data_IF_115849071218
#
_entry.id   IF_115849071218
#
_cell.length_a   1.000
_cell.length_b   1.000
_cell.length_c   1.000
_cell.angle_alpha   90.00
_cell.angle_beta   90.00
_cell.angle_gamma   90.00
#
_symmetry.space_group_name_H-M   'P 1'
#
loop_
_entity.id
_entity.type
_entity.pdbx_description
1 polymer ?
#
# COMPACT_ATOMS: atom_id res chain seq x y z
N UNK A 1 8.06 -14.14 -34.92
CA UNK A 1 7.83 -12.63 -33.78
C UNK A 1 6.91 -12.63 -32.92
N UNK A 2 7.38 -11.96 -31.89
CA UNK A 2 5.92 -11.88 -31.44
C UNK A 2 4.82 -10.29 -31.96
N UNK A 3 3.48 -10.71 -31.27
CA UNK A 3 2.49 -10.09 -31.62
C UNK A 3 2.47 -8.61 -30.97
N UNK A 4 2.68 -7.80 -31.14
CA UNK A 4 2.37 -6.52 -30.45
C UNK A 4 1.31 -5.62 -30.53
N UNK A 5 0.25 -5.83 -29.82
CA UNK A 5 -0.77 -4.83 -29.84
C UNK A 5 -0.29 -3.44 -29.00
N UNK A 6 -0.20 -2.50 -29.44
CA UNK A 6 -0.18 -0.97 -29.35
C UNK A 6 -1.69 -0.06 -28.60
N UNK A 7 -1.02 0.70 -28.05
CA UNK A 7 -2.45 1.50 -27.06
C UNK A 7 -3.11 2.16 -28.28
N UNK A 8 -4.09 1.93 -28.59
CA UNK A 8 -5.06 2.36 -29.93
C UNK A 8 -5.47 0.95 -30.60
N UNK A 9 -5.08 -0.18 -30.44
CA UNK A 9 -5.07 -1.19 -31.03
C UNK A 9 -4.50 -1.64 -32.36
N UNK A 10 -3.71 -0.70 -32.45
CA UNK A 10 -3.00 -1.01 -34.30
C UNK A 10 -1.94 -2.57 -33.27
N UNK A 11 -1.46 -3.14 -34.52
CA UNK A 11 -1.30 -4.15 -34.15
C UNK A 11 0.46 -4.21 -35.43
N UNK A 12 1.62 -4.88 -34.77
CA UNK A 12 2.86 -5.06 -35.33
C UNK A 12 3.37 -6.38 -35.04
N UNK A 13 4.28 -6.61 -35.54
CA UNK A 13 5.22 -7.74 -35.07
C UNK A 13 7.10 -7.22 -34.51
N UNK A 14 7.64 -7.85 -33.80
CA UNK A 14 8.65 -7.46 -33.26
C UNK A 14 9.46 -8.53 -32.16
N UNK A 15 10.59 -8.45 -32.08
CA UNK A 15 11.59 -9.63 -31.44
C UNK A 15 12.83 -8.76 -31.09
N UNK A 16 13.13 -9.04 -30.36
CA UNK A 16 14.83 -8.70 -29.95
C UNK A 16 15.33 -7.58 -29.53
N UNK A 17 14.23 -6.44 -29.71
CA UNK A 17 14.31 -5.42 -28.88
C UNK A 17 13.81 -4.81 -27.80
N UNK A 18 13.47 -4.07 -27.13
CA UNK A 18 12.63 -4.02 -25.58
C UNK A 18 11.22 -3.50 -26.09
N UNK A 19 10.35 -2.83 -25.74
CA UNK A 19 8.93 -2.77 -26.05
C UNK A 19 9.16 -1.58 -26.07
N UNK A 20 10.67 -0.89 -24.98
CA UNK A 20 10.44 1.13 -24.82
C UNK A 20 10.92 1.28 -26.02
N UNK A 21 12.29 0.49 -26.78
CA UNK A 21 12.48 0.54 -27.98
C UNK A 21 11.69 0.58 -29.34
N UNK A 22 10.53 -0.20 -29.02
CA UNK A 22 9.27 0.21 -29.95
C UNK A 22 8.86 0.87 -30.47
N UNK A 23 8.63 1.23 -28.85
CA UNK A 23 7.68 2.49 -28.83
C UNK A 23 8.43 4.35 -29.00
N UNK A 24 9.79 4.32 -29.05
CA UNK A 24 10.08 5.23 -28.94
C UNK A 24 10.43 6.40 -27.76
N UNK A 25 11.11 7.32 -27.66
CA UNK A 25 11.51 8.08 -26.23
C UNK A 25 10.09 9.05 -26.25
N UNK A 26 9.09 8.67 -27.02
CA UNK A 26 7.94 9.40 -26.40
C UNK A 26 6.59 8.38 -25.56
N UNK A 27 7.11 7.56 -25.63
CA UNK A 27 6.34 5.98 -25.13
C UNK A 27 5.06 6.58 -24.15
N UNK A 28 3.71 6.49 -24.50
CA UNK A 28 2.90 7.49 -23.37
C UNK A 28 2.24 5.76 -22.86
N UNK A 29 3.01 5.25 -22.59
CA UNK A 29 2.88 3.47 -22.15
C UNK A 29 2.84 3.71 -20.60
N UNK A 30 2.22 2.42 -19.83
CA UNK A 30 2.92 2.37 -18.63
C UNK A 30 3.53 1.10 -18.55
N UNK A 31 3.27 0.26 -19.10
CA UNK A 31 3.73 -1.50 -18.93
C UNK A 31 3.07 -2.41 -20.36
N UNK A 32 3.81 -3.60 -20.35
CA UNK A 32 3.46 -4.51 -21.11
C UNK A 32 2.49 -5.65 -20.31
N UNK A 33 1.42 -6.15 -20.82
CA UNK A 33 0.60 -7.26 -20.32
C UNK A 33 1.21 -8.47 -21.26
N UNK A 34 1.75 -9.79 -20.93
CA UNK A 34 2.04 -10.53 -21.65
C UNK A 34 1.70 -12.02 -21.20
N UNK A 35 0.94 -12.12 -21.52
CA UNK A 35 0.34 -13.61 -20.87
C UNK A 35 -0.56 -13.67 -18.93
N UNK A 36 -1.09 -12.67 -19.54
CA UNK A 36 -1.53 -11.87 -18.25
C UNK A 36 -0.27 -11.40 -17.11
N UNK A 37 0.38 -11.49 -17.37
CA UNK A 37 1.58 -10.74 -16.23
C UNK A 37 2.31 -9.52 -16.55
N UNK A 38 1.93 -8.63 -16.10
CA UNK A 38 2.65 -7.31 -16.01
C UNK A 38 4.48 -7.33 -16.19
N UNK A 39 4.47 -6.68 -17.00
CA UNK A 39 5.82 -6.45 -17.42
C UNK A 39 6.36 -4.97 -17.61
N UNK A 40 8.12 -5.22 -17.70
CA UNK A 40 8.26 -3.33 -17.86
C UNK A 40 8.38 -3.40 -19.01
N UNK A 41 8.01 -1.96 -19.44
CA UNK A 41 8.56 -1.53 -21.24
C UNK A 41 9.96 -2.00 -21.39
N UNK A 42 10.93 -1.71 -20.51
CA UNK A 42 12.25 -2.23 -20.77
C UNK A 42 12.36 -3.78 -20.58
N UNK A 43 11.29 -4.84 -20.52
CA UNK A 43 11.87 -5.96 -21.29
C UNK A 43 11.64 -6.16 -22.90
N UNK A 44 12.46 -7.34 -23.02
CA UNK A 44 12.89 -7.83 -24.40
C UNK A 44 12.01 -8.38 -24.71
N UNK A 45 11.41 -8.26 -26.04
CA UNK A 45 10.30 -8.72 -26.75
C UNK A 45 10.64 -9.79 -27.56
N UNK A 46 9.68 -10.76 -26.63
CA UNK A 46 10.00 -12.43 -26.77
C UNK A 46 10.21 -12.79 -28.72
N UNK A 47 9.53 -14.19 -28.76
CA UNK A 47 10.34 -14.68 -30.11
C UNK A 47 8.91 -14.81 -30.88
N UNK A 48 8.50 -15.23 -29.72
CA UNK A 48 6.68 -15.53 -30.38
C UNK A 48 5.59 -15.14 -28.63
N UNK A 49 4.38 -15.29 -29.12
CA UNK A 49 3.40 -14.88 -27.96
C UNK A 49 2.17 -13.40 -28.36
N UNK A 50 1.57 -12.72 -27.69
CA UNK A 50 0.82 -11.55 -27.92
C UNK A 50 1.34 -10.87 -26.18
N UNK A 51 2.05 -9.72 -26.86
CA UNK A 51 2.07 -8.88 -25.62
C UNK A 51 0.99 -7.35 -25.94
N UNK A 52 0.26 -6.98 -24.89
CA UNK A 52 -0.52 -5.81 -24.94
C UNK A 52 0.25 -4.38 -24.10
N UNK A 53 0.60 -3.40 -25.17
CA UNK A 53 0.98 -2.55 -24.43
C UNK A 53 0.12 -2.18 -23.89
N UNK A 54 0.09 -1.55 -22.57
CA UNK A 54 -1.03 -0.65 -21.40
C UNK A 54 -0.77 0.85 -21.40
N UNK A 55 -1.97 1.35 -22.18
CA UNK A 55 -1.76 2.92 -22.06
C UNK A 55 -1.68 3.30 -19.94
N UNK A 56 -1.44 4.66 -19.77
CA UNK A 56 -2.17 4.50 -18.31
C UNK A 56 -3.65 4.68 -18.04
N UNK A 57 -4.72 4.92 -18.89
CA UNK A 57 -5.51 4.82 -18.61
C UNK A 57 -6.32 3.20 -18.43
N UNK A 58 -5.26 2.43 -18.71
CA UNK A 58 -5.83 0.49 -18.47
C UNK A 58 -5.49 0.80 -17.36
N UNK A 59 -7.15 0.64 -16.67
CA UNK A 59 -7.06 -0.59 -15.04
C UNK A 59 -5.88 -1.18 -14.65
N UNK A 60 -5.39 -1.94 -15.38
CA UNK A 60 -4.06 -2.88 -14.97
C UNK A 60 -2.41 -1.70 -14.82
N UNK A 61 -2.45 -0.59 -15.55
CA UNK A 61 -1.76 -0.05 -15.63
C UNK A 61 -1.64 0.99 -14.48
N UNK A 62 -2.68 1.03 -13.35
CA UNK A 62 -2.83 1.58 -12.08
C UNK A 62 -2.09 1.53 -11.02
N UNK A 63 -1.82 -0.13 -10.87
CA UNK A 63 -0.87 -0.72 -10.14
C UNK A 63 0.94 -0.11 -10.37
N UNK A 64 0.85 0.05 -11.68
CA UNK A 64 2.52 0.03 -12.17
C UNK A 64 2.93 1.98 -11.85
N UNK A 65 1.71 2.61 -12.27
CA UNK A 65 1.60 4.41 -11.76
C UNK A 65 1.79 4.09 -10.32
N UNK A 66 1.22 3.84 -9.64
CA UNK A 66 1.19 4.17 -7.99
C UNK A 66 2.42 3.71 -7.32
N UNK A 67 2.67 2.75 -8.01
CA UNK A 67 4.10 1.95 -7.70
C UNK A 67 5.33 2.75 -8.22
N UNK A 68 5.20 3.94 -9.42
CA UNK A 68 6.00 4.94 -9.56
C UNK A 68 5.78 5.67 -8.80
N UNK A 69 4.76 6.51 -8.73
CA UNK A 69 4.12 7.18 -7.35
C UNK A 69 5.38 6.96 -5.92
N UNK A 70 5.31 5.94 -5.46
CA UNK A 70 5.52 5.47 -4.03
C UNK A 70 6.92 5.78 -4.51
N UNK A 71 7.93 5.26 -5.57
CA UNK A 71 9.16 5.67 -5.65
C UNK A 71 9.45 7.30 -5.62
N UNK A 72 8.58 7.83 -5.99
CA UNK A 72 8.78 9.41 -6.67
C UNK A 72 8.41 9.89 -4.83
N UNK A 73 7.53 8.91 -3.86
CA UNK A 73 7.40 9.85 -2.88
C UNK A 73 8.79 9.54 -1.67
N UNK A 74 9.56 8.04 -1.92
CA UNK A 74 10.75 7.88 -1.27
C UNK A 74 12.12 8.96 -1.68
N UNK A 75 11.83 9.34 -3.13
CA UNK A 75 12.58 10.35 -3.74
C UNK A 75 12.49 11.45 -2.40
N UNK A 76 11.21 12.20 -2.69
CA UNK A 76 11.54 13.38 -2.15
C UNK A 76 11.48 13.46 -0.36
N UNK A 77 11.08 12.28 -0.24
CA UNK A 77 10.92 12.24 1.40
C UNK A 77 12.45 12.27 1.37
N UNK A 78 13.72 11.70 1.38
CA UNK A 78 14.93 11.35 1.33
C UNK A 78 15.87 12.84 0.76
N UNK A 79 15.33 13.68 0.12
CA UNK A 79 15.82 14.75 -0.24
C UNK A 79 15.15 15.86 1.01
N UNK A 80 13.87 15.65 1.46
CA UNK A 80 13.59 16.23 2.61
C UNK A 80 14.36 16.58 4.08
N UNK A 81 14.22 14.87 4.51
CA UNK A 81 14.43 14.49 5.77
C UNK A 81 15.78 13.82 5.64
N UNK A 82 17.01 14.21 5.68
CA UNK A 82 17.85 13.62 5.72
C UNK A 82 18.57 12.62 6.87
N UNK A 83 18.76 11.58 6.33
CA UNK A 83 19.10 10.48 7.36
C UNK A 83 18.01 9.72 7.69
N UNK A 84 16.50 9.41 7.12
CA UNK A 84 15.29 8.78 6.84
C UNK A 84 15.87 7.37 6.19
N UNK A 85 15.51 6.25 6.63
CA UNK A 85 15.59 4.73 6.08
C UNK A 85 14.32 4.59 5.28
N UNK A 86 14.66 3.44 4.50
CA UNK A 86 13.52 3.14 3.05
C UNK A 86 13.16 1.43 4.16
N UNK A 87 11.70 1.23 3.97
CA UNK A 87 11.86 -0.09 4.27
C UNK A 87 10.84 -0.65 3.31
N UNK A 88 9.56 -0.47 2.62
CA UNK A 88 8.81 -1.04 1.79
C UNK A 88 8.33 -0.24 1.24
N UNK A 89 7.41 -0.08 0.10
CA UNK A 89 6.77 0.98 -1.11
C UNK A 89 5.59 0.21 -1.82
N UNK A 90 5.07 -0.77 -1.45
CA UNK A 90 4.30 -1.56 -2.70
C UNK A 90 2.69 -0.46 -3.12
N UNK A 91 2.25 -0.50 -4.33
CA UNK A 91 1.22 -0.30 -4.48
C UNK A 91 -0.26 -1.13 -3.77
N UNK A 92 -0.79 -0.38 -3.67
CA UNK A 92 -2.08 -1.19 -3.06
C UNK A 92 -3.34 -0.80 -3.90
N UNK A 93 -4.69 -1.14 -3.69
CA UNK A 93 -5.72 -1.73 -4.19
C UNK A 93 -6.21 0.19 -4.71
N UNK A 94 -6.24 1.02 -3.91
CA UNK A 94 -6.91 2.60 -3.86
C UNK A 94 -5.69 3.22 -3.76
N UNK A 95 -4.13 2.93 -4.29
CA UNK A 95 -2.60 3.83 -4.00
C UNK A 95 -1.97 3.49 -4.15
N UNK A 96 -1.13 3.77 -3.05
CA UNK A 96 0.36 2.96 -2.33
C UNK A 96 0.58 3.79 -1.33
N UNK A 97 1.62 3.23 -0.35
CA UNK A 97 2.39 3.89 0.85
C UNK A 97 3.88 3.63 0.69
N UNK A 98 4.46 3.96 1.34
CA UNK A 98 6.13 3.86 1.91
C UNK A 98 6.11 4.12 3.00
N UNK A 99 6.94 2.82 3.84
CA UNK A 99 7.44 3.12 5.18
C UNK A 99 8.68 3.19 5.52
N UNK A 100 8.53 4.30 6.05
CA UNK A 100 9.88 5.54 6.52
C UNK A 100 10.44 5.54 7.61
N UNK A 101 11.62 5.05 8.26
CA UNK A 101 12.60 5.45 9.87
C UNK A 101 12.73 6.76 9.98
N UNK A 102 11.87 7.81 10.23
CA UNK A 102 12.19 9.03 10.10
C UNK A 102 12.99 8.97 12.02
N UNK A 103 14.26 10.15 11.76
CA UNK A 103 15.01 10.50 12.82
C UNK A 103 14.69 11.17 13.55
N UNK A 104 13.59 12.07 13.21
CA UNK A 104 12.61 13.03 14.33
C UNK A 104 10.83 12.30 13.23
N UNK A 105 10.05 12.60 14.45
CA UNK A 105 8.46 12.25 13.80
C UNK A 105 7.91 13.29 12.82
N UNK A 106 7.48 12.79 12.24
CA UNK A 106 6.82 13.95 10.82
C UNK A 106 5.38 13.75 11.16
N UNK A 107 4.81 15.33 11.08
CA UNK A 107 3.07 15.15 10.82
C UNK A 107 2.33 15.48 9.77
N UNK A 108 0.76 15.10 9.68
CA UNK A 108 0.44 15.92 8.90
C UNK A 108 0.49 16.80 8.16
N UNK A 109 0.67 18.03 8.86
CA UNK A 109 1.41 18.91 8.29
C UNK A 109 2.40 19.15 7.26
N UNK A 110 3.24 18.36 7.43
CA UNK A 110 4.36 17.80 6.54
C UNK A 110 4.17 17.43 5.42
N UNK A 111 2.81 16.25 4.91
CA UNK A 111 2.57 16.06 3.64
C UNK A 111 2.15 17.35 2.68
N UNK A 112 1.99 18.43 3.18
CA UNK A 112 2.00 18.82 1.94
C UNK A 112 3.09 19.53 1.21
N UNK A 113 4.35 19.45 2.08
CA UNK A 113 5.60 20.18 1.79
C UNK A 113 6.49 19.14 0.90
N UNK A 114 5.76 17.74 1.73
CA UNK A 114 6.46 16.32 0.82
C UNK A 114 5.78 16.69 -0.44
N UNK A 115 4.29 16.64 -0.73
CA UNK A 115 4.02 16.33 -1.89
C UNK A 115 4.89 17.38 -2.86
N UNK A 116 4.97 18.75 -2.53
CA UNK A 116 5.69 19.65 -3.33
C UNK A 116 6.63 19.52 -3.86
N UNK A 117 7.41 18.78 -3.01
CA UNK A 117 8.82 18.00 -3.23
C UNK A 117 8.65 16.85 -4.76
N UNK A 118 7.42 16.06 -4.41
CA UNK A 118 7.05 15.08 -5.50
C UNK A 118 6.80 16.00 -6.54
N UNK A 119 6.14 16.96 -7.04
CA UNK A 119 5.63 17.38 -8.04
C UNK A 119 6.81 18.04 -8.52
N UNK A 120 7.58 18.63 -7.95
CA UNK A 120 8.90 18.56 -8.80
C UNK A 120 10.25 18.13 -8.79
N UNK A 121 9.59 16.73 -8.93
CA UNK A 121 10.50 15.26 -9.47
C UNK A 121 9.82 15.23 -10.35
N UNK A 122 8.70 15.42 -10.46
CA UNK A 122 7.66 14.90 -11.58
C UNK A 122 7.56 15.72 -12.92
N UNK A 123 7.83 17.15 -12.42
CA UNK A 123 7.79 18.57 -13.43
C UNK A 123 9.07 18.22 -14.22
N UNK A 124 10.58 17.47 -13.34
CA UNK A 124 12.18 17.39 -14.28
C UNK A 124 11.71 15.81 -15.22
N UNK A 125 10.66 15.39 -15.15
CA UNK A 125 10.72 14.30 -16.41
C UNK A 125 11.65 13.18 -16.28
N UNK A 126 11.76 13.03 -15.19
CA UNK A 126 13.39 12.41 -14.81
C UNK A 126 12.62 10.65 -15.57
N UNK A 127 14.20 10.54 -16.21
CA UNK A 127 13.54 8.65 -16.89
C UNK A 127 14.11 7.54 -15.33
N UNK A 128 13.14 6.41 -15.50
CA UNK A 128 13.25 5.57 -14.42
C UNK A 128 14.36 4.40 -15.01
N UNK A 129 15.35 3.93 -14.84
CA UNK A 129 16.04 3.24 -15.33
C UNK A 129 16.65 2.03 -14.67
N UNK A 130 16.28 0.76 -15.21
CA UNK A 130 16.43 -0.54 -14.36
C UNK A 130 18.20 -0.83 -14.44
N UNK A 131 19.01 -0.96 -13.26
CA UNK A 131 19.93 -0.89 -13.00
C UNK A 131 19.92 -2.35 -12.43
N UNK A 132 20.95 -3.58 -13.33
CA UNK A 132 20.88 -4.78 -12.58
C UNK A 132 22.55 -5.00 -11.99
N UNK A 133 22.57 -5.29 -10.63
CA UNK A 133 23.49 -5.81 -9.60
C UNK A 133 24.00 -7.32 -9.45
N UNK A 134 25.01 -7.68 -9.52
CA UNK A 134 24.75 -9.13 -8.49
C UNK A 134 24.57 -8.99 -7.21
N UNK A 135 24.17 -10.01 -6.73
CA UNK A 135 24.20 -10.06 -5.27
C UNK A 135 25.04 -9.53 -4.59
N UNK A 136 26.13 -9.83 -4.73
CA UNK A 136 27.58 -8.79 -4.16
C UNK A 136 27.87 -7.95 -3.82
N UNK A 137 27.26 -7.26 -5.22
CA UNK A 137 27.05 -5.53 -5.52
C UNK A 137 26.16 -4.79 -4.62
N UNK A 138 25.09 -5.88 -5.02
CA UNK A 138 23.85 -5.14 -3.76
C UNK A 138 24.05 -5.39 -2.58
N UNK A 139 24.97 -5.96 -1.81
CA UNK A 139 25.04 -5.98 -0.83
C UNK A 139 26.18 -4.98 -0.02
N UNK A 140 27.07 -4.94 -0.89
CA UNK A 140 28.06 -3.90 -0.97
C UNK A 140 27.51 -2.28 -1.18
N UNK A 141 26.85 -1.63 -1.94
CA UNK A 141 25.87 -0.63 -1.97
C UNK A 141 25.01 -0.29 -0.91
N UNK A 142 24.15 -1.57 -0.56
CA UNK A 142 23.05 -1.34 0.52
C UNK A 142 23.61 -1.48 1.96
N UNK A 143 24.63 -1.92 1.73
CA UNK A 143 25.56 -1.61 3.38
C UNK A 143 26.41 -0.17 3.17
N UNK A 144 26.83 0.56 2.07
CA UNK A 144 27.67 1.52 1.99
C UNK A 144 26.59 3.09 2.27
N UNK A 145 25.56 2.42 1.89
CA UNK A 145 24.38 3.89 2.11
C UNK A 145 23.30 3.40 3.71
N UNK A 146 24.23 2.73 4.59
CA UNK A 146 23.81 1.78 5.55
C UNK A 146 21.58 1.76 5.46
N UNK A 147 21.71 0.84 3.91
CA UNK A 147 20.07 0.92 4.25
C UNK A 147 19.56 -0.89 4.61
N UNK A 148 19.46 -0.60 6.03
CA UNK A 148 19.43 -1.73 6.86
C UNK A 148 18.68 -2.92 7.01
N UNK A 149 16.62 -1.88 6.30
CA UNK A 149 15.30 -2.46 5.75
C UNK A 149 15.63 -3.77 4.57
N UNK A 150 16.46 -2.66 3.45
CA UNK A 150 16.72 -3.07 2.11
C UNK A 150 17.53 -4.40 1.74
N UNK A 151 18.88 -4.31 2.97
CA UNK A 151 19.41 -5.48 3.14
C UNK A 151 18.64 -7.17 3.78
N UNK A 152 17.76 -6.61 4.73
CA UNK A 152 17.00 -7.84 4.98
C UNK A 152 16.26 -8.18 4.15
N UNK A 153 15.51 -7.09 2.91
CA UNK A 153 14.88 -7.76 1.77
C UNK A 153 15.67 -9.00 0.85
N UNK A 154 16.62 -7.93 0.63
CA UNK A 154 17.52 -8.82 0.09
C UNK A 154 18.10 -9.82 0.37
N UNK A 155 18.07 -10.38 1.37
CA UNK A 155 18.53 -11.79 2.06
C UNK A 155 17.20 -12.62 1.55
N UNK A 156 16.38 -12.60 1.46
CA UNK A 156 14.91 -12.80 1.03
C UNK A 156 14.60 -12.92 -0.44
N UNK A 157 15.24 -11.99 -1.36
CA UNK A 157 14.96 -12.35 -2.98
C UNK A 157 15.91 -13.41 -3.10
N UNK A 158 15.60 -14.52 -4.29
CA UNK A 158 16.20 -15.44 -4.62
C UNK A 158 17.05 -14.94 -5.66
N UNK A 159 17.96 -15.48 -6.30
CA UNK A 159 19.22 -15.80 -7.36
C UNK A 159 20.40 -14.59 -7.08
N UNK A 160 21.10 -14.73 -8.13
CA UNK A 160 21.92 -13.95 -8.20
C UNK A 160 22.45 -12.61 -8.56
N UNK A 161 21.16 -12.27 -9.85
CA UNK A 161 20.87 -10.80 -10.57
C UNK A 161 19.50 -9.94 -9.75
N UNK A 162 19.89 -8.73 -8.97
CA UNK A 162 19.49 -7.83 -8.23
C UNK A 162 18.68 -6.90 -9.42
N UNK A 163 17.96 -6.29 -9.05
CA UNK A 163 17.38 -5.11 -10.11
C UNK A 163 17.19 -3.99 -9.01
N UNK A 164 17.52 -3.04 -9.01
CA UNK A 164 17.26 -1.46 -8.65
C UNK A 164 16.60 -0.84 -9.59
N UNK A 165 16.07 0.26 -9.32
CA UNK A 165 15.58 1.85 -9.98
C UNK A 165 16.17 2.74 -9.90
N UNK A 166 16.51 3.43 -10.68
CA UNK A 166 17.31 4.56 -10.88
C UNK A 166 16.22 6.01 -10.94
N UNK A 167 15.83 6.85 -10.06
CA UNK A 167 15.32 8.04 -11.38
C UNK A 167 16.34 9.35 -10.34
N UNK A 168 16.97 9.52 -11.14
CA UNK A 168 17.94 11.10 -10.58
C UNK A 168 18.87 10.47 -9.88
N UNK A 169 19.15 11.00 -8.54
CA UNK A 169 19.88 10.48 -7.99
C UNK A 169 19.39 9.59 -6.96
N UNK A 170 18.23 9.05 -6.70
CA UNK A 170 17.32 8.22 -5.94
C UNK A 170 17.27 6.46 -6.41
N UNK A 171 17.57 5.94 -5.70
CA UNK A 171 18.27 4.26 -6.26
C UNK A 171 17.47 3.67 -5.40
N UNK A 172 16.84 2.34 -5.64
CA UNK A 172 16.05 1.72 -4.98
C UNK A 172 15.94 -0.19 -4.85
N UNK A 173 15.93 -0.80 -4.03
CA UNK A 173 16.08 -1.89 -4.36
C UNK A 173 14.75 -2.54 -4.87
N UNK A 174 14.42 -2.70 -6.14
CA UNK A 174 12.53 -2.83 -6.18
C UNK A 174 12.91 -3.94 -7.57
N UNK A 175 12.07 -4.46 -7.67
CA UNK A 175 11.77 -5.79 -9.10
C UNK A 175 11.20 -4.97 -10.62
N UNK A 176 10.35 -3.54 -10.15
CA UNK A 176 8.94 -3.32 -10.54
C UNK A 176 8.07 -4.18 -11.14
N UNK A 177 7.19 -3.74 -12.25
CA UNK A 177 7.38 -2.84 -13.45
C UNK A 177 7.51 -1.12 -12.86
N UNK A 178 7.97 -0.18 -13.94
CA UNK A 178 7.70 1.12 -12.70
C UNK A 178 7.42 1.58 -14.78
N UNK A 179 6.86 2.83 -14.23
CA UNK A 179 6.86 3.31 -15.53
C UNK A 179 7.91 4.00 -15.86
N UNK A 180 8.00 4.80 -17.40
CA UNK A 180 9.20 5.40 -18.00
C UNK A 180 10.06 6.32 -17.27
N UNK A 181 9.26 7.39 -16.74
CA UNK A 181 9.73 8.57 -16.52
C UNK A 181 8.90 9.45 -15.19
N UNK A 182 9.21 9.85 -14.39
CA UNK A 182 8.25 10.43 -13.48
C UNK A 182 7.16 11.27 -14.11
N UNK A 183 7.73 11.66 -14.40
CA UNK A 183 6.90 12.75 -15.44
C UNK A 183 5.34 12.38 -16.20
N UNK A 184 5.02 11.16 -16.13
CA UNK A 184 3.79 10.62 -16.25
C UNK A 184 3.32 10.30 -14.91
N UNK A 185 3.47 10.67 -13.65
CA UNK A 185 2.73 10.13 -12.63
C UNK A 185 2.46 11.94 -12.34
N UNK A 186 1.20 12.57 -13.06
CA UNK A 186 1.31 13.63 -12.98
C UNK A 186 -0.04 13.98 -11.84
N UNK A 187 -1.21 12.70 -11.14
CA UNK A 187 -2.09 13.34 -10.89
C UNK A 187 -2.12 12.37 -9.49
N UNK A 188 -1.87 12.95 -8.37
CA UNK A 188 -1.68 12.14 -7.23
C UNK A 188 -1.44 13.43 -5.90
N UNK A 189 -2.07 12.51 -4.72
CA UNK A 189 -2.10 12.93 -3.57
C UNK A 189 -1.78 12.50 -2.50
N UNK A 190 -0.56 12.44 -1.07
CA UNK A 190 -0.79 12.22 0.30
C UNK A 190 -2.15 12.45 0.93
N UNK A 191 -2.24 10.84 1.40
CA UNK A 191 -3.76 10.99 2.33
C UNK A 191 -3.80 10.60 3.65
N UNK A 192 -2.51 10.48 4.27
CA UNK A 192 -2.65 9.86 5.79
C UNK A 192 -1.77 9.75 6.14
N UNK A 193 -1.25 9.39 7.58
CA UNK A 193 -0.03 8.79 8.08
C UNK A 193 -0.42 7.81 9.01
N UNK A 194 0.15 6.78 9.16
CA UNK A 194 0.09 5.48 10.34
C UNK A 194 1.17 4.95 10.79
N UNK A 195 1.28 4.81 11.95
CA UNK A 195 2.49 3.54 12.33
C UNK A 195 1.96 1.80 11.85
N UNK A 196 3.27 1.53 11.86
CA UNK A 196 3.59 -0.02 11.25
C UNK A 196 5.28 -0.11 11.84
N UNK A 197 5.15 -1.79 12.32
CA UNK A 197 6.10 -2.42 12.63
C UNK A 197 6.84 -3.10 11.81
N UNK A 198 7.89 -3.28 11.69
CA UNK A 198 8.73 -3.64 10.69
C UNK A 198 8.25 -5.17 10.34
N UNK A 199 7.82 -5.75 9.52
CA UNK A 199 7.59 -7.35 9.65
C UNK A 199 6.15 -6.95 9.92
N UNK A 200 5.18 -6.51 10.49
CA UNK A 200 4.32 -6.74 11.58
C UNK A 200 4.48 -6.77 13.19
N UNK A 201 5.95 -7.18 13.53
CA UNK A 201 5.99 -7.60 14.37
C UNK A 201 6.56 -6.80 15.75
N UNK A 202 5.72 -6.59 16.55
CA UNK A 202 5.20 -4.98 17.65
C UNK A 202 6.84 -4.96 18.72
N UNK A 203 7.65 -5.88 18.06
CA UNK A 203 8.86 -6.46 18.83
C UNK A 203 9.89 -5.58 17.98
N UNK A 204 9.54 -4.75 16.58
CA UNK A 204 11.00 -4.06 16.00
C UNK A 204 10.86 -3.07 15.58
N UNK A 205 11.20 -2.22 14.93
CA UNK A 205 11.22 -1.27 14.79
C UNK A 205 9.65 -0.28 14.21
N UNK A 206 9.19 0.49 14.91
CA UNK A 206 7.96 1.20 14.46
C UNK A 206 8.25 2.11 13.37
N UNK A 207 7.85 2.20 12.49
CA UNK A 207 7.89 2.81 10.90
C UNK A 207 7.23 3.70 11.04
N UNK A 208 7.11 5.20 10.26
CA UNK A 208 5.67 6.02 10.08
C UNK A 208 5.83 5.48 8.55
N UNK A 209 4.04 5.08 8.34
CA UNK A 209 3.63 4.82 7.22
C UNK A 209 3.13 5.73 6.05
N UNK A 210 3.49 6.50 5.01
CA UNK A 210 3.06 7.22 4.46
C UNK A 210 1.83 6.96 3.45
N UNK A 211 0.81 7.53 3.56
CA UNK A 211 -0.24 7.01 2.18
C UNK A 211 -0.51 7.93 1.11
N UNK A 212 -0.37 7.53 -0.07
CA UNK A 212 -0.71 8.12 -1.41
C UNK A 212 -1.56 7.57 -2.51
N UNK A 213 -2.54 7.81 -3.41
CA UNK A 213 -2.94 7.99 -4.14
C UNK A 213 -2.14 8.15 -5.14
N UNK A 214 -2.39 7.78 -6.83
CA UNK A 214 -2.16 8.50 -8.14
C UNK A 214 -3.30 7.56 -8.68
N UNK A 215 -3.37 8.16 -9.78
CA UNK A 215 -4.31 8.21 -10.92
C UNK A 215 -4.09 8.85 -12.42
N UNK A 216 -4.50 8.48 -13.37
CA UNK A 216 -3.92 8.72 -14.65
C UNK A 216 -4.77 10.08 -14.87
N UNK A 217 -5.36 10.27 -14.66
CA UNK A 217 -6.60 11.38 -14.89
C UNK A 217 -6.44 12.56 -13.74
N UNK A 218 -6.52 13.28 -13.42
CA UNK A 218 -6.94 14.58 -12.95
C UNK A 218 -8.80 14.07 -12.23
N UNK A 219 -9.54 13.81 -13.15
CA UNK A 219 -10.64 13.32 -13.04
C UNK A 219 -10.90 12.61 -12.18
N UNK A 220 -9.86 11.21 -12.25
CA UNK A 220 -10.38 10.22 -11.18
C UNK A 220 -9.72 10.60 -10.21
N UNK A 221 -8.78 11.46 -10.22
CA UNK A 221 -8.17 11.43 -8.50
C UNK A 221 -9.65 12.45 -7.71
N UNK A 222 -9.96 13.38 -8.66
CA UNK A 222 -10.89 14.26 -7.58
C UNK A 222 -11.98 13.63 -7.52
N UNK A 223 -12.97 12.56 -8.23
CA UNK A 223 -14.11 11.66 -8.21
C UNK A 223 -13.65 10.33 -7.07
N UNK A 224 -11.79 10.13 -6.77
CA UNK A 224 -11.37 9.07 -5.67
C UNK A 224 -11.65 9.60 -4.12
N UNK A 225 -11.03 11.10 -4.50
CA UNK A 225 -11.17 12.16 -3.20
C UNK A 225 -12.37 12.14 -2.66
N UNK A 226 -13.26 12.70 -3.59
CA UNK A 226 -14.74 12.88 -3.07
C UNK A 226 -15.51 11.75 -2.61
N UNK A 227 -15.14 10.31 -3.13
CA UNK A 227 -15.50 9.35 -2.48
C UNK A 227 -14.84 9.44 -1.39
N UNK A 228 -13.86 9.13 -1.08
CA UNK A 228 -13.07 9.27 0.05
C UNK A 228 -13.75 9.71 1.36
N UNK A 229 -14.00 11.32 1.21
CA UNK A 229 -14.46 12.26 2.20
C UNK A 229 -16.21 11.83 2.14
N UNK A 230 -16.73 11.17 1.49
CA UNK A 230 -17.99 10.81 1.11
C UNK A 230 -18.10 9.68 2.40
N UNK A 231 -17.29 9.01 2.14
CA UNK A 231 -17.48 7.68 3.21
C UNK A 231 -16.89 8.28 4.64
N UNK A 232 -15.54 8.54 4.43
CA UNK A 232 -14.94 9.23 5.91
C UNK A 232 -16.41 10.06 6.82
N UNK A 233 -17.37 10.87 6.31
CA UNK A 233 -18.52 11.41 6.96
C UNK A 233 -19.50 10.21 6.66
N UNK A 234 -19.71 9.14 6.97
CA UNK A 234 -20.28 7.86 7.11
C UNK A 234 -19.53 7.18 7.88
N UNK A 235 -18.27 7.28 8.55
CA UNK A 235 -17.24 6.63 9.67
C UNK A 235 -17.98 6.75 11.21
N UNK A 236 -18.62 5.74 11.16
CA UNK A 236 -19.21 5.29 12.68
C UNK A 236 -18.01 5.44 13.83
N UNK A 237 -17.27 5.75 13.69
CA UNK A 237 -15.86 6.80 14.46
C UNK A 237 -15.64 8.34 14.43
N UNK A 238 -16.42 8.41 13.54
CA UNK A 238 -16.82 10.02 13.74
C UNK A 238 -17.98 10.20 13.54
N UNK A 239 -18.79 9.36 13.39
CA UNK A 239 -20.40 10.23 13.78
C UNK A 239 -20.39 9.45 14.98
N UNK A 240 -19.93 8.61 15.73
CA UNK A 240 -20.42 7.69 16.71
C UNK A 240 -20.00 9.15 18.17
N UNK A 241 -18.85 9.74 18.16
CA UNK A 241 -18.55 10.94 19.16
C UNK A 241 -19.71 12.14 18.76
N UNK A 242 -19.64 12.44 17.36
CA UNK A 242 -20.57 13.73 17.20
C UNK A 242 -21.95 13.42 17.27
N UNK A 243 -22.17 12.57 17.61
CA UNK A 243 -24.02 12.16 17.99
C UNK A 243 -24.15 11.33 18.87
N UNK A 244 -22.80 11.47 19.96
CA UNK A 244 -23.01 11.19 21.66
C UNK A 244 -23.32 9.65 21.60
N UNK A 245 -23.12 8.69 21.08
CA UNK A 245 -23.56 7.41 21.00
C UNK A 245 -22.55 6.31 21.95
N UNK A 246 -21.46 6.59 21.56
CA UNK A 246 -20.21 5.70 22.03
C UNK A 246 -18.71 6.71 22.13
N UNK A 247 -18.27 6.04 23.29
CA UNK A 247 -16.66 6.46 23.59
C UNK A 247 -15.80 5.46 23.76
N UNK A 248 -14.59 5.35 23.77
CA UNK A 248 -13.63 4.11 23.54
C UNK A 248 -12.04 5.21 24.29
N UNK A 249 -11.98 5.11 25.58
CA UNK A 249 -11.11 6.06 26.62
C UNK A 249 -9.68 5.06 27.08
N UNK A 250 -9.08 5.05 26.18
CA UNK A 250 -7.73 4.34 25.97
C UNK A 250 -7.02 4.20 27.39
N UNK A 251 -6.59 5.04 27.68
CA UNK A 251 -5.94 5.28 28.59
C UNK A 251 -6.42 4.85 29.70
N UNK A 252 -7.79 5.22 30.26
CA UNK A 252 -8.51 5.33 31.39
C UNK A 252 -9.28 3.53 31.79
N UNK A 253 -9.85 3.72 30.92
CA UNK A 253 -10.86 1.94 30.68
C UNK A 253 -9.86 0.94 29.73
N UNK A 254 -9.32 1.43 28.73
CA UNK A 254 -8.50 0.29 28.09
C UNK A 254 -9.07 0.55 26.23
N UNK A 255 -7.95 -0.08 25.94
CA UNK A 255 -8.56 -0.25 24.25
C UNK A 255 -9.06 -0.90 23.99
N UNK A 256 -10.37 -0.55 22.91
CA UNK A 256 -11.14 -1.88 22.59
C UNK A 256 -11.67 -1.54 23.73
N UNK A 257 -12.10 -1.03 24.39
CA UNK A 257 -13.45 -1.30 25.62
C UNK A 257 -14.39 0.15 25.47
N UNK A 258 -15.59 -0.69 24.73
CA UNK A 258 -16.81 0.94 24.32
C UNK A 258 -17.40 1.17 25.54
N UNK A 259 -17.40 2.15 25.86
CA UNK A 259 -18.74 2.94 26.92
C UNK A 259 -19.80 3.68 26.05
N UNK A 260 -20.82 3.11 25.97
CA UNK A 260 -21.93 2.99 25.21
C UNK A 260 -22.91 3.88 26.60
N UNK A 261 -22.87 5.22 25.55
CA UNK A 261 -24.01 6.34 26.36
C UNK A 261 -25.53 6.30 26.48
N UNK A 262 -26.10 6.91 26.76
CA UNK A 262 -27.42 6.98 26.64
C UNK A 262 -28.16 6.82 25.37
N UNK A 263 -27.87 7.44 23.86
CA UNK A 263 -28.48 7.14 22.85
C UNK A 263 -27.86 5.96 22.36
N UNK A 264 -26.29 5.86 22.42
CA UNK A 264 -26.02 4.37 21.94
C UNK A 264 -26.77 3.07 22.63
N UNK A 265 -26.88 3.48 23.60
CA UNK A 265 -27.32 2.04 24.37
C UNK A 265 -28.80 1.81 24.30
N UNK A 266 -29.71 3.15 23.67
CA UNK A 266 -31.01 2.87 23.66
C UNK A 266 -30.92 2.19 21.77
N UNK A 267 -29.78 2.69 21.04
CA UNK A 267 -30.02 2.10 19.88
C UNK A 267 -29.89 0.24 20.01
N UNK A 268 -28.85 -0.02 20.88
CA UNK A 268 -28.57 -1.50 21.23
C UNK A 268 -29.23 -2.02 21.87
N UNK A 269 -30.22 -1.51 22.85
CA UNK A 269 -31.16 -2.24 23.21
C UNK A 269 -32.35 -2.40 21.84
N UNK A 270 -32.75 -1.62 21.30
CA UNK A 270 -33.64 -1.64 20.17
C UNK A 270 -33.26 -2.79 19.52
N UNK A 271 -32.30 -3.04 19.08
CA UNK A 271 -31.42 -4.13 18.32
C UNK A 271 -31.44 -5.40 18.88
N UNK A 272 -31.14 -5.46 20.58
CA UNK A 272 -31.15 -6.68 21.28
C UNK A 272 -33.25 -7.23 21.56
N UNK A 273 -33.27 -6.16 21.59
CA UNK A 273 -35.18 -6.71 21.70
C UNK A 273 -35.42 -7.03 20.48
N UNK A 274 -35.12 -6.81 19.27
CA UNK A 274 -35.71 -7.44 18.06
C UNK A 274 -35.38 -8.99 18.16
N UNK A 275 -33.79 -9.00 17.93
CA UNK A 275 -33.14 -9.96 18.19
C UNK A 275 -33.27 -11.13 18.98
N UNK A 276 -33.90 -10.74 20.80
CA UNK A 276 -34.76 -11.54 21.25
C UNK A 276 -35.69 -12.10 21.17
N UNK A 277 -36.58 -10.70 20.51
CA UNK A 277 -38.11 -11.85 20.04
C UNK A 277 -37.96 -12.42 18.62
N UNK A 278 -36.86 -12.27 17.80
CA UNK A 278 -37.14 -13.55 16.85
C UNK A 278 -36.28 -14.79 17.25
N UNK A 279 -35.74 -14.84 18.08
CA UNK A 279 -35.24 -15.86 18.43
C UNK A 279 -36.22 -16.59 19.06
N UNK A 280 -37.32 -15.97 20.15
CA UNK A 280 -38.72 -16.78 21.19
C UNK A 280 -39.42 -17.34 19.29
N UNK A 281 -39.47 -16.40 18.59
CA UNK A 281 -40.45 -17.11 17.36
C UNK A 281 -39.99 -18.12 16.39
N UNK A 282 -38.60 -18.35 16.82
CA UNK A 282 -37.92 -19.20 16.29
C UNK A 282 -37.55 -20.77 17.43
N UNK A 283 -38.46 -20.46 18.62
CA UNK A 283 -38.07 -21.84 19.34
C UNK A 283 -37.06 -21.64 20.19
N UNK A 284 -36.16 -20.91 20.36
CA UNK A 284 -34.87 -20.67 21.27
C UNK A 284 -35.30 -20.69 22.49
N UNK A 285 -34.59 -21.23 23.00
CA UNK A 285 -34.37 -20.77 24.74
C UNK A 285 -33.18 -19.73 25.24
N UNK A 286 -33.52 -19.03 25.70
CA UNK A 286 -32.37 -18.19 26.40
C UNK A 286 -31.95 -18.65 27.40
N UNK A 287 -30.83 -18.63 27.68
CA UNK A 287 -29.77 -18.74 28.97
C UNK A 287 -28.75 -17.87 29.09
N UNK A 288 -28.64 -18.02 30.92
CA UNK A 288 -27.24 -16.76 30.83
C UNK A 288 -26.70 -17.62 31.03
N UNK A 289 -25.03 -17.63 31.31
CA UNK A 289 -23.67 -18.23 31.07
C UNK A 289 -22.70 -17.00 31.92
N UNK A 290 -21.75 -17.61 32.59
CA UNK A 290 -20.64 -17.04 33.22
C UNK A 290 -19.77 -16.46 31.75
N UNK A 291 -19.40 -15.19 31.98
CA UNK A 291 -18.18 -14.82 30.67
C UNK A 291 -16.47 -15.13 31.27
N UNK A 292 -16.61 -15.97 32.30
CA UNK A 292 -14.95 -16.41 32.62
C UNK A 292 -15.37 -17.76 32.86
N UNK A 293 -14.43 -18.65 33.02
CA UNK A 293 -14.49 -20.29 33.16
C UNK A 293 -13.01 -20.75 33.61
N UNK A 294 -12.92 -21.89 34.57
CA UNK A 294 -11.54 -22.41 34.36
C UNK A 294 -10.86 -22.89 33.29
N UNK A 295 -9.76 -23.07 33.16
CA UNK A 295 -9.11 -23.05 32.26
C UNK A 295 -9.95 -25.18 31.77
N UNK A 296 -10.11 -26.15 32.14
CA UNK A 296 -10.33 -26.91 31.80
C UNK A 296 -11.29 -26.81 30.75
N UNK A 297 -12.54 -26.38 30.77
CA UNK A 297 -14.08 -25.87 29.80
C UNK A 297 -12.74 -25.75 28.91
N UNK A 298 -12.08 -24.67 28.35
CA UNK A 298 -11.52 -24.65 27.45
C UNK A 298 -10.51 -25.26 26.99
N UNK A 299 -9.70 -26.45 27.74
CA UNK A 299 -9.19 -27.00 27.19
C UNK A 299 -10.14 -28.64 26.57
N UNK A 300 -11.45 -28.80 26.74
CA UNK A 300 -11.61 -29.80 26.56
C UNK A 300 -12.70 -29.52 25.49
N UNK A 301 -12.76 -28.27 25.36
CA UNK A 301 -13.14 -27.31 23.70
C UNK A 301 -11.98 -27.04 22.75
N UNK A 302 -10.57 -27.47 23.06
CA UNK A 302 -9.47 -27.04 22.20
C UNK A 302 -9.55 -26.31 22.52
N UNK A 303 -9.85 -24.69 22.55
CA UNK A 303 -9.81 -23.53 22.43
C UNK A 303 -8.46 -23.02 23.09
N UNK A 304 -7.86 -23.54 23.96
CA UNK A 304 -6.33 -23.37 24.54
C UNK A 304 -5.28 -23.64 23.62
N UNK A 305 -5.55 -24.65 22.65
CA UNK A 305 -4.68 -24.71 21.91
C UNK A 305 -4.72 -23.91 20.70
N UNK A 306 -6.08 -23.67 20.23
CA UNK A 306 -5.63 -23.22 18.93
C UNK A 306 -6.23 -21.41 19.11
N UNK A 307 -6.53 -20.67 20.18
CA UNK A 307 -6.89 -19.57 20.64
C UNK A 307 -6.18 -19.29 21.76
N UNK A 308 -5.56 -19.45 22.44
CA UNK A 308 -4.85 -18.95 23.42
C UNK A 308 -3.87 -17.65 23.38
N UNK A 309 -3.44 -17.28 22.22
CA UNK A 309 -2.93 -15.88 21.82
C UNK A 309 -3.80 -14.86 22.04
N UNK A 310 -5.39 -15.56 21.70
CA UNK A 310 -6.56 -14.67 21.35
C UNK A 310 -7.38 -14.27 23.09
N UNK A 311 -6.54 -15.46 23.98
CA UNK A 311 -7.29 -15.14 25.06
C UNK A 311 -7.15 -13.80 26.17
N UNK A 312 -7.20 -13.37 26.89
CA UNK A 312 -7.09 -13.11 28.30
C UNK A 312 -6.42 -13.83 29.06
N UNK A 313 -5.08 -13.50 29.12
CA UNK A 313 -4.50 -14.06 30.50
C UNK A 313 -4.86 -14.00 31.83
N UNK A 314 -4.44 -14.49 32.72
CA UNK A 314 -5.39 -14.89 34.03
C UNK A 314 -4.57 -13.88 35.04
#
# INVERSE_FOLDING_TARGET
MAKVILPGGGVCEAQGITFLELLGPKANAAAVLLDGKLLDLRETIPTTGEARILSLTDPEALEVLRHTAAHILAHAVTRLFPGVKLAIGPAIADGFYYDFRFPEPISHEDLPRIEEEMRKIVEKDLPLERIWLSRAEAERLLRERDEIYKLELLSEIPGEEISFYRQGEFLDLCRGPHLPSTGLVRHFKLLDLAGAYWRGDPNRDMLTRVYGTAFATEKELTEFLRWREEARRRDHRVLGPQLDLFSIQNDMVGAGLVLWHPKGARIRRLIEDFWVAEHFKAGYQLVYTPHIGRARLWQISGHLDFYRESMYAP
#
